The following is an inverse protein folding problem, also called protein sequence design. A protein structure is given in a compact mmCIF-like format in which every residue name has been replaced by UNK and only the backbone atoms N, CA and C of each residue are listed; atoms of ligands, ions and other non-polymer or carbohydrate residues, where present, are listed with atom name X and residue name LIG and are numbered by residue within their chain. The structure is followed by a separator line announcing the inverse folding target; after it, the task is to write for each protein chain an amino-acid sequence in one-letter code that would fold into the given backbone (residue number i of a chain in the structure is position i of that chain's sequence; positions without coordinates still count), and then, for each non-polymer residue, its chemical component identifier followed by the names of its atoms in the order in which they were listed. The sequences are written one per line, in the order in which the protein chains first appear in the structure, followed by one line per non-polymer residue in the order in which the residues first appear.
data_IF_965032417499
#
_entry.id   IF_965032417499
#
_cell.length_a   1.000
_cell.length_b   1.000
_cell.length_c   1.000
_cell.angle_alpha   90.00
_cell.angle_beta   90.00
_cell.angle_gamma   90.00
#
_symmetry.space_group_name_H-M   'P 1'
#
loop_
_entity.id
_entity.type
_entity.pdbx_description
1 polymer ?
#
# COMPACT_ATOMS: atom_id res chain seq x y z
N UNK A 1 3.68 10.57 -12.86
CA UNK A 1 5.18 10.85 -12.01
C UNK A 1 5.03 9.44 -11.02
N UNK A 2 6.34 9.26 -10.72
CA UNK A 2 6.39 8.12 -9.74
C UNK A 2 7.20 8.85 -7.99
N UNK A 3 6.45 7.97 -7.02
CA UNK A 3 6.97 8.93 -6.07
C UNK A 3 7.02 7.69 -4.63
N UNK A 4 8.19 7.67 -3.78
CA UNK A 4 7.92 6.85 -2.81
C UNK A 4 7.66 7.51 -1.05
N UNK A 5 7.25 6.85 -1.09
CA UNK A 5 6.52 7.35 0.71
C UNK A 5 7.81 7.49 1.55
N UNK A 6 8.95 7.14 1.42
CA UNK A 6 10.12 7.36 2.03
C UNK A 6 10.63 8.66 1.99
N UNK A 7 9.99 9.64 1.32
CA UNK A 7 10.62 10.89 1.09
C UNK A 7 9.81 12.00 1.51
N UNK A 8 10.47 12.46 2.73
CA UNK A 8 9.20 13.34 3.78
C UNK A 8 9.33 14.67 2.86
N UNK A 9 10.24 14.95 1.99
CA UNK A 9 10.04 16.18 1.28
C UNK A 9 8.41 16.47 0.59
N UNK A 10 7.39 15.20 0.57
CA UNK A 10 6.22 15.43 -0.12
C UNK A 10 5.65 15.21 0.97
N UNK A 11 4.41 16.64 0.17
CA UNK A 11 3.05 16.29 1.33
C UNK A 11 2.20 15.36 1.02
N UNK A 12 1.12 14.82 2.46
CA UNK A 12 0.34 13.60 1.65
C UNK A 12 -0.43 14.62 0.80
N UNK A 13 -0.85 15.41 0.42
CA UNK A 13 -1.61 15.43 -0.80
C UNK A 13 -0.62 15.23 -1.94
N UNK A 14 0.61 15.62 -2.07
CA UNK A 14 1.22 15.29 -3.03
C UNK A 14 1.01 13.16 -3.51
N UNK A 15 1.42 12.47 -2.50
CA UNK A 15 1.38 11.40 -2.25
C UNK A 15 0.14 10.75 -2.38
N UNK A 16 -1.12 11.79 -2.06
CA UNK A 16 -2.49 10.94 -2.53
C UNK A 16 -2.51 10.97 -4.06
N UNK A 17 -2.50 12.26 -4.85
CA UNK A 17 -2.71 12.52 -6.02
C UNK A 17 -1.54 12.32 -7.11
N UNK A 18 -0.58 11.85 -6.70
CA UNK A 18 0.52 11.35 -8.00
C UNK A 18 -0.52 10.25 -8.53
N UNK A 19 0.46 10.20 -10.00
CA UNK A 19 -0.34 8.95 -10.59
C UNK A 19 -0.16 7.48 -10.76
N UNK A 20 1.23 7.99 -10.08
CA UNK A 20 1.93 6.31 -9.38
C UNK A 20 2.52 6.42 -8.38
N UNK A 21 2.18 5.56 -7.31
CA UNK A 21 3.00 5.30 -6.04
C UNK A 21 3.32 3.99 -6.01
N UNK A 22 4.34 3.83 -5.58
CA UNK A 22 5.22 3.03 -5.00
C UNK A 22 5.43 2.61 -3.76
N UNK A 23 4.89 1.80 -2.40
CA UNK A 23 5.18 1.15 -1.30
C UNK A 23 6.16 0.38 -1.37
N UNK A 24 7.67 0.47 -1.28
CA UNK A 24 8.00 -0.08 -1.01
C UNK A 24 8.52 -0.71 0.31
N UNK A 25 8.27 -2.12 0.52
CA UNK A 25 9.16 -3.28 1.18
C UNK A 25 7.81 -2.68 2.45
N UNK A 26 6.64 -2.91 2.52
CA UNK A 26 5.52 -2.69 3.55
C UNK A 26 5.87 -3.79 4.31
N UNK A 27 6.05 -3.41 6.01
CA UNK A 27 5.65 -4.25 6.95
C UNK A 27 7.51 -4.22 7.67
N UNK A 28 8.30 -3.48 7.11
CA UNK A 28 9.41 -3.18 7.77
C UNK A 28 9.39 -2.35 8.52
N UNK A 29 8.38 -0.98 8.87
CA UNK A 29 8.27 0.28 9.54
C UNK A 29 7.54 -0.07 10.28
N UNK A 30 7.45 0.12 11.81
CA UNK A 30 7.33 0.71 12.95
C UNK A 30 5.85 0.95 13.01
N UNK A 31 4.79 -0.25 13.36
CA UNK A 31 3.44 -0.11 12.67
C UNK A 31 2.99 0.27 13.77
N UNK A 32 2.59 1.29 14.34
CA UNK A 32 1.48 1.99 15.28
C UNK A 32 0.31 2.16 14.66
N UNK A 33 -0.78 3.06 15.70
CA UNK A 33 -2.14 2.80 15.20
C UNK A 33 -2.03 4.02 14.11
N UNK A 34 -1.40 5.00 14.68
CA UNK A 34 -1.11 6.43 13.22
C UNK A 34 -0.93 5.78 12.41
N UNK A 35 0.30 4.74 12.00
CA UNK A 35 0.80 3.92 10.91
C UNK A 35 -0.27 3.65 10.14
N UNK A 36 -1.02 2.56 11.05
CA UNK A 36 -2.27 2.41 10.07
C UNK A 36 -3.13 2.94 10.12
N UNK A 37 -3.44 3.84 10.46
CA UNK A 37 -4.65 4.92 9.82
C UNK A 37 -4.35 5.75 8.50
N UNK A 38 -3.31 6.48 9.03
CA UNK A 38 -2.29 7.03 7.33
C UNK A 38 -2.41 5.93 6.61
N UNK A 39 -2.22 4.97 6.46
CA UNK A 39 -1.88 3.66 5.17
C UNK A 39 -3.62 3.08 4.93
N UNK A 40 -4.36 3.47 5.67
CA UNK A 40 -5.54 3.51 5.49
C UNK A 40 -6.38 4.24 4.24
N UNK A 41 -6.17 5.19 4.89
CA UNK A 41 -6.68 6.54 4.43
C UNK A 41 -6.08 7.15 2.63
N UNK A 42 -4.79 6.52 2.51
CA UNK A 42 -3.69 6.80 1.52
C UNK A 42 -4.57 5.63 0.63
N UNK A 43 -4.58 5.07 0.68
CA UNK A 43 -4.82 3.70 -0.05
C UNK A 43 -6.52 3.39 -0.52
N UNK A 44 -7.57 4.27 0.41
CA UNK A 44 -8.49 4.47 0.35
C UNK A 44 -8.49 5.79 -0.41
N UNK A 45 -8.18 6.42 -0.45
CA UNK A 45 -7.89 7.79 -1.08
C UNK A 45 -7.82 7.70 -2.66
N UNK A 46 -6.66 7.28 -2.66
CA UNK A 46 -5.88 6.71 -4.20
C UNK A 46 -7.20 5.86 -4.90
N UNK A 47 -7.38 4.83 -4.35
CA UNK A 47 -8.21 3.90 -4.90
C UNK A 47 -9.63 4.73 -5.34
N UNK A 48 -10.11 5.62 -4.51
CA UNK A 48 -11.71 6.48 -4.89
C UNK A 48 -10.98 7.47 -6.09
N UNK A 49 -9.83 7.72 -6.27
CA UNK A 49 -9.44 8.51 -7.13
C UNK A 49 -8.51 8.09 -8.24
N UNK A 50 -8.85 6.74 -8.35
CA UNK A 50 -8.51 6.16 -9.33
C UNK A 50 -7.05 5.71 -9.65
N UNK A 51 -6.24 6.26 -8.73
CA UNK A 51 -5.09 5.95 -9.06
C UNK A 51 -3.78 5.23 -8.82
N UNK A 52 -3.02 5.06 -9.70
CA UNK A 52 -2.46 3.58 -9.49
C UNK A 52 -1.36 3.33 -8.25
N UNK A 53 -1.14 2.05 -7.54
CA UNK A 53 -0.20 1.90 -6.48
C UNK A 53 0.16 0.59 -6.72
N UNK A 54 1.19 0.55 -6.69
CA UNK A 54 1.93 -0.61 -6.75
C UNK A 54 2.75 -0.57 -5.11
N UNK A 55 2.33 -2.20 -4.73
CA UNK A 55 3.19 -2.35 -2.80
C UNK A 55 4.09 -3.64 -3.47
N UNK A 56 5.04 -3.48 -2.46
CA UNK A 56 6.02 -4.76 -2.57
C UNK A 56 5.76 -5.08 -1.08
N UNK A 57 5.73 -6.57 -0.55
CA UNK A 57 6.20 -6.66 0.77
C UNK A 57 6.73 -8.04 0.99
N UNK A 58 7.25 -8.48 1.87
CA UNK A 58 7.83 -9.54 2.35
C UNK A 58 7.13 -10.22 3.47
N UNK A 59 5.65 -9.58 3.72
CA UNK A 59 4.79 -10.22 4.28
C UNK A 59 3.53 -11.18 4.20
N UNK A 60 2.99 -11.94 4.42
CA UNK A 60 2.05 -13.13 3.43
C UNK A 60 0.53 -12.34 3.79
N UNK A 61 -0.61 -12.77 3.71
CA UNK A 61 -2.16 -11.87 3.44
C UNK A 61 -2.15 -11.82 4.96
N UNK A 62 -1.87 -13.17 5.91
CA UNK A 62 -2.23 -13.29 7.28
C UNK A 62 -1.11 -12.32 7.92
N UNK A 63 -0.66 -12.06 7.63
CA UNK A 63 0.65 -11.18 8.07
C UNK A 63 0.35 -9.97 8.00
N UNK A 64 0.37 -9.55 7.16
CA UNK A 64 -0.67 -8.05 6.55
C UNK A 64 -1.84 -7.68 7.59
N UNK A 65 -2.67 -8.44 7.27
CA UNK A 65 -4.27 -8.51 8.03
C UNK A 65 -3.55 -8.31 9.86
N UNK A 66 -2.92 -9.27 10.28
CA UNK A 66 -2.42 -8.90 11.90
C UNK A 66 -1.39 -7.81 12.15
N UNK A 67 -0.47 -7.30 10.91
CA UNK A 67 0.35 -6.36 11.41
C UNK A 67 -0.47 -4.99 11.20
N UNK A 68 -1.32 -4.52 10.72
CA UNK A 68 -1.54 -3.55 10.16
C UNK A 68 -3.43 -3.13 10.45
N UNK A 69 -4.33 -4.17 9.87
CA UNK A 69 -5.85 -3.83 10.31
C UNK A 69 -6.41 -4.88 9.70
N UNK A 70 -7.78 -5.51 9.37
CA UNK A 70 -8.67 -6.19 8.86
C UNK A 70 -8.99 -5.22 7.54
N UNK A 71 -9.27 -3.70 8.28
CA UNK A 71 -9.88 -3.18 6.85
C UNK A 71 -8.50 -2.93 5.98
N UNK A 72 -7.56 -2.62 6.08
CA UNK A 72 -6.23 -2.64 5.24
C UNK A 72 -6.53 -3.75 4.32
N UNK A 73 -6.24 -5.07 4.48
CA UNK A 73 -6.31 -6.51 4.37
C UNK A 73 -7.39 -6.30 3.11
N UNK A 74 -8.67 -5.84 4.00
CA UNK A 74 -10.24 -5.93 3.06
C UNK A 74 -9.62 -5.47 1.48
N UNK A 75 -9.20 -3.86 1.59
CA UNK A 75 -8.92 -3.25 0.22
C UNK A 75 -7.81 -3.77 -0.42
N UNK A 76 -6.56 -4.46 0.15
CA UNK A 76 -6.00 -4.76 -0.55
C UNK A 76 -6.34 -6.10 -1.23
N UNK A 77 -7.05 -6.99 -0.66
CA UNK A 77 -7.84 -7.83 -1.40
C UNK A 77 -8.81 -7.98 -1.96
N UNK A 78 -9.50 -6.85 -2.33
CA UNK A 78 -11.03 -6.55 -2.93
C UNK A 78 -10.27 -5.59 -3.85
N UNK A 79 -9.13 -4.91 -4.31
CA UNK A 79 -8.81 -4.09 -5.23
C UNK A 79 -7.23 -3.87 -5.64
N UNK A 80 -6.72 -4.95 -5.06
CA UNK A 80 -5.43 -5.08 -5.75
C UNK A 80 -5.46 -6.50 -6.41
N UNK A 81 -4.51 -6.67 -6.94
CA UNK A 81 -4.06 -8.03 -7.36
C UNK A 81 -2.58 -8.73 -7.24
N UNK A 82 -3.01 -9.35 -6.99
CA UNK A 82 -1.92 -10.29 -6.02
C UNK A 82 -0.61 -11.03 -6.75
N UNK A 83 0.18 -10.88 -7.04
CA UNK A 83 1.71 -11.32 -7.80
C UNK A 83 2.47 -11.95 -6.62
N UNK A 84 2.77 -13.51 -6.50
CA UNK A 84 3.53 -13.95 -5.73
C UNK A 84 5.03 -14.34 -6.47
N UNK A 85 5.87 -13.54 -5.96
CA UNK A 85 7.15 -14.25 -6.57
C UNK A 85 8.01 -15.16 -5.41
N UNK A 86 8.91 -15.99 -6.76
CA UNK A 86 8.75 -17.00 -5.73
C UNK A 86 10.06 -16.71 -4.69
N UNK A 87 10.29 -17.07 -3.42
CA UNK A 87 11.48 -17.22 -2.47
C UNK A 87 11.22 -16.23 -2.10
N UNK A 88 10.37 -15.11 -1.89
CA UNK A 88 10.47 -14.33 -0.74
C UNK A 88 9.69 -12.61 -0.73
N UNK A 89 9.16 -12.36 -2.15
CA UNK A 89 8.40 -10.99 -2.45
C UNK A 89 6.91 -11.58 -3.03
N UNK A 90 6.45 -10.47 -2.13
CA UNK A 90 4.65 -10.34 -2.37
C UNK A 90 4.55 -9.39 -3.36
N UNK A 91 4.03 -8.85 -4.66
CA UNK A 91 3.84 -7.72 -4.86
C UNK A 91 1.95 -7.33 -5.26
N UNK A 92 2.01 -6.31 -4.81
CA UNK A 92 0.60 -6.61 -4.75
C UNK A 92 -0.19 -5.35 -5.59
N UNK A 93 -0.71 -4.84 -6.90
CA UNK A 93 -1.07 -4.35 -8.03
C UNK A 93 -2.43 -3.62 -7.94
N UNK A 94 -2.75 -2.25 -7.64
CA UNK A 94 -3.78 -2.23 -8.00
C UNK A 94 -4.56 -2.85 -9.30
N UNK A 95 -5.99 -3.37 -9.12
CA UNK A 95 -6.74 -3.91 -10.82
C UNK A 95 -6.60 -3.40 -11.36
N UNK A 96 -7.01 -3.54 -12.85
CA UNK A 96 -7.17 -2.59 -14.04
C UNK A 96 -8.67 -2.62 -14.06
N UNK A 97 -9.29 -1.71 -14.30
CA UNK A 97 -10.98 -1.68 -14.40
C UNK A 97 -11.07 -2.06 -15.49
#
# INVERSE_FOLDING_TARGET
SEMCIRDRQYTEERVLHTDLLILDDLGTEMTTAFVQSALYQLLNGRLLAGKSTIISTNLDPDQIGRRYSAQIMSRLEGEFELLPFIGQDIRLLKREQ
#
